data_IF_373415553356
#
_entry.id   IF_373415553356
#
_cell.length_a   1.000
_cell.length_b   1.000
_cell.length_c   1.000
_cell.angle_alpha   90.00
_cell.angle_beta   90.00
_cell.angle_gamma   90.00
#
_symmetry.space_group_name_H-M   'P 1'
#
loop_
_entity.id
_entity.type
_entity.pdbx_description
1 polymer ?
#
# COMPACT_ATOMS: atom_id res chain seq x y z
N UNK A 1 22.95 -15.64 18.86
CA UNK A 1 21.89 -15.17 17.61
C UNK A 1 20.46 -15.12 18.07
N UNK A 2 19.77 -14.21 18.53
CA UNK A 2 18.41 -13.80 18.86
C UNK A 2 17.73 -13.85 17.62
N UNK A 3 16.71 -14.50 17.92
CA UNK A 3 15.70 -15.22 16.45
C UNK A 3 14.76 -13.87 16.32
N UNK A 4 15.03 -12.87 15.39
CA UNK A 4 14.68 -11.93 15.08
C UNK A 4 12.93 -12.53 14.73
N UNK A 5 12.39 -11.78 15.78
CA UNK A 5 10.65 -11.91 16.06
C UNK A 5 9.93 -11.50 14.70
N UNK A 6 9.57 -12.56 14.22
CA UNK A 6 8.98 -12.12 12.59
C UNK A 6 7.37 -12.26 13.02
N UNK A 7 6.97 -11.13 12.51
CA UNK A 7 5.30 -10.60 12.76
C UNK A 7 4.60 -10.92 11.25
N UNK A 8 3.67 -12.12 11.42
CA UNK A 8 3.26 -12.07 10.23
C UNK A 8 1.56 -11.74 10.28
N UNK A 9 0.87 -10.85 9.78
CA UNK A 9 -0.33 -10.11 9.68
C UNK A 9 -1.15 -10.45 8.81
N UNK A 10 -2.60 -10.00 9.25
CA UNK A 10 -3.42 -10.09 8.36
C UNK A 10 -4.03 -8.87 7.59
N UNK A 11 -4.16 -8.83 6.86
CA UNK A 11 -4.83 -7.09 6.38
C UNK A 11 -5.87 -7.31 6.58
N UNK A 12 -6.82 -5.95 7.45
CA UNK A 12 -7.59 -6.14 8.47
C UNK A 12 -8.77 -4.65 8.32
N UNK A 13 -9.06 -4.25 7.17
CA UNK A 13 -9.89 -3.09 7.66
C UNK A 13 -11.24 -3.49 8.37
N UNK A 14 -10.43 -1.79 9.47
CA UNK A 14 -11.64 -1.68 10.29
C UNK A 14 -13.15 -0.85 9.94
N UNK A 15 -13.81 -1.86 9.73
CA UNK A 15 -15.38 -1.45 9.08
C UNK A 15 -16.01 -2.54 9.55
N UNK A 16 -17.83 -2.30 9.90
CA UNK A 16 -18.63 -3.20 10.24
C UNK A 16 -18.80 -4.29 9.24
N UNK A 17 -19.12 -4.44 8.09
CA UNK A 17 -19.09 -5.41 7.21
C UNK A 17 -17.81 -6.47 7.51
N UNK A 18 -16.50 -5.89 7.59
CA UNK A 18 -15.46 -7.26 8.55
C UNK A 18 -15.55 -7.70 9.34
N UNK A 19 -16.34 -6.73 10.44
CA UNK A 19 -16.70 -7.45 11.96
C UNK A 19 -17.72 -8.26 11.68
N UNK A 20 -18.57 -7.89 11.44
CA UNK A 20 -20.31 -8.95 11.34
C UNK A 20 -19.34 -10.49 10.68
N UNK A 21 -18.09 -10.95 10.22
CA UNK A 21 -17.55 -12.47 9.73
C UNK A 21 -17.16 -13.11 10.65
N UNK A 22 -17.14 -12.51 12.12
CA UNK A 22 -16.55 -13.07 13.19
C UNK A 22 -17.55 -12.92 14.31
N UNK A 23 -18.12 -14.14 15.18
CA UNK A 23 -18.73 -13.92 16.32
C UNK A 23 -18.22 -13.15 17.21
N UNK A 24 -16.77 -12.75 17.57
CA UNK A 24 -16.13 -12.42 18.41
C UNK A 24 -15.07 -12.37 18.26
N UNK A 25 -13.53 -12.05 19.60
CA UNK A 25 -12.39 -11.82 19.52
C UNK A 25 -12.35 -13.34 19.35
N UNK A 26 -12.61 -13.89 19.91
CA UNK A 26 -11.64 -15.65 20.26
C UNK A 26 -11.64 -16.37 18.82
N UNK A 27 -13.12 -15.70 17.97
CA UNK A 27 -13.12 -16.29 16.63
C UNK A 27 -12.04 -16.46 15.91
N UNK A 28 -12.11 -14.37 15.71
CA UNK A 28 -11.30 -14.14 15.15
C UNK A 28 -9.52 -14.61 15.05
N UNK A 29 -9.03 -14.50 16.43
CA UNK A 29 -7.79 -14.70 16.81
C UNK A 29 -7.43 -16.27 16.56
N UNK A 30 -8.76 -17.10 16.67
CA UNK A 30 -8.41 -18.01 16.19
C UNK A 30 -7.95 -18.59 14.70
N UNK A 31 -9.11 -17.96 14.19
CA UNK A 31 -8.97 -17.77 12.38
C UNK A 31 -7.68 -17.33 12.08
N UNK A 32 -7.16 -16.10 12.28
CA UNK A 32 -5.72 -15.62 11.93
C UNK A 32 -4.87 -16.54 12.38
N UNK A 33 -5.09 -17.10 13.38
CA UNK A 33 -3.90 -18.38 13.72
C UNK A 33 -3.73 -19.02 13.63
N UNK A 34 -4.84 -19.89 12.98
CA UNK A 34 -4.65 -21.27 12.12
C UNK A 34 -4.09 -21.15 10.48
N UNK A 35 -4.40 -19.92 10.00
CA UNK A 35 -3.78 -19.44 8.73
C UNK A 35 -1.81 -19.57 8.98
N UNK A 36 -1.50 -19.02 10.26
CA UNK A 36 -0.03 -19.59 10.20
C UNK A 36 0.43 -17.69 10.93
N UNK A 37 -0.57 -16.58 11.06
CA UNK A 37 -0.25 -15.68 11.10
C UNK A 37 -0.70 -15.18 12.62
N UNK A 38 0.20 -14.11 13.00
CA UNK A 38 0.25 -13.89 14.80
C UNK A 38 -0.52 -12.48 15.20
N UNK A 39 -1.17 -11.69 14.11
CA UNK A 39 -1.61 -10.28 14.67
C UNK A 39 -2.27 -9.91 13.19
N UNK A 40 -2.92 -8.74 13.08
CA UNK A 40 -3.18 -7.71 12.20
C UNK A 40 -2.55 -6.55 11.20
N UNK A 41 -2.54 -6.27 10.35
CA UNK A 41 -2.11 -4.87 10.17
C UNK A 41 -3.84 -4.66 9.57
N UNK A 42 -4.26 -2.95 10.74
CA UNK A 42 -5.71 -2.45 10.07
C UNK A 42 -5.72 -1.43 9.50
N UNK A 43 -6.87 -1.58 8.73
CA UNK A 43 -7.27 -0.22 8.02
C UNK A 43 -8.05 0.75 8.90
N UNK A 44 -7.92 1.86 9.21
CA UNK A 44 -9.14 2.73 9.76
C UNK A 44 -9.57 3.32 8.75
N UNK A 45 -11.32 2.67 8.88
CA UNK A 45 -12.04 3.11 7.88
C UNK A 45 -13.81 4.27 8.31
N UNK A 46 -12.99 5.57 9.29
CA UNK A 46 -14.00 5.95 9.84
C UNK A 46 -15.18 5.67 10.36
N UNK A 47 -15.42 4.45 10.41
CA UNK A 47 -16.57 3.62 11.33
C UNK A 47 -16.01 3.20 13.03
N UNK A 48 -16.91 3.15 13.70
CA UNK A 48 -16.82 2.86 14.90
C UNK A 48 -16.02 1.55 15.20
N UNK A 49 -15.11 1.32 15.92
CA UNK A 49 -13.90 0.44 15.86
C UNK A 49 -14.97 -1.00 17.23
N UNK A 50 -15.13 -2.18 16.30
CA UNK A 50 -15.82 -3.14 17.22
C UNK A 50 -14.91 -2.85 18.18
N UNK A 51 -15.35 -3.69 19.85
CA UNK A 51 -14.78 -3.76 20.78
C UNK A 51 -13.95 -4.89 21.04
N UNK A 52 -14.56 -6.43 20.09
CA UNK A 52 -13.70 -7.49 19.55
C UNK A 52 -12.19 -6.87 19.19
N UNK A 53 -12.19 -5.85 18.67
CA UNK A 53 -10.13 -5.82 17.96
C UNK A 53 -9.57 -5.14 19.48
N UNK A 54 -9.05 -6.00 19.85
CA UNK A 54 -8.02 -5.71 21.67
C UNK A 54 -6.40 -5.32 20.44
N UNK A 55 -5.72 -4.32 21.49
CA UNK A 55 -4.91 -3.45 20.89
C UNK A 55 -3.78 -4.49 21.09
N UNK A 56 -3.69 -5.73 21.32
CA UNK A 56 -2.74 -6.91 21.60
C UNK A 56 -2.78 -8.03 20.27
N UNK A 57 -3.98 -7.60 19.45
CA UNK A 57 -3.81 -8.30 18.10
C UNK A 57 -3.26 -7.44 16.72
N UNK A 58 -3.13 -5.84 17.17
CA UNK A 58 -2.61 -5.29 16.45
C UNK A 58 -0.66 -5.20 15.86
N UNK A 59 -0.46 -5.46 14.68
CA UNK A 59 1.10 -5.22 14.89
C UNK A 59 1.42 -4.03 14.12
N UNK A 60 0.35 -3.51 12.89
CA UNK A 60 0.53 -2.18 12.36
C UNK A 60 -0.97 -1.58 11.75
N UNK A 61 -0.93 -0.53 11.49
CA UNK A 61 -1.75 0.04 10.78
C UNK A 61 -1.43 1.02 9.33
N UNK A 62 -2.31 0.41 8.54
CA UNK A 62 -2.04 1.49 6.98
C UNK A 62 -2.81 2.28 7.48
N UNK A 63 -2.28 3.26 7.32
CA UNK A 63 -2.62 4.89 7.23
C UNK A 63 -3.29 4.89 5.78
N UNK A 64 -4.45 6.05 5.99
CA UNK A 64 -4.96 6.50 4.92
C UNK A 64 -4.32 7.20 4.13
N UNK A 65 -5.03 6.74 2.58
CA UNK A 65 -4.30 7.59 1.10
C UNK A 65 -5.26 7.84 0.60
N UNK A 66 -4.53 9.27 -0.32
CA UNK A 66 -4.96 9.37 -1.53
C UNK A 66 -4.59 8.84 -2.83
N UNK A 67 -5.55 8.64 -3.52
CA UNK A 67 -5.20 7.60 -4.83
C UNK A 67 -4.14 8.84 -5.83
N UNK A 68 -4.75 9.93 -5.61
CA UNK A 68 -3.97 11.31 -6.44
C UNK A 68 -3.66 12.13 -5.25
N UNK A 69 -2.85 13.36 -5.39
CA UNK A 69 -2.97 14.17 -3.56
C UNK A 69 -2.37 15.36 -4.35
N UNK A 70 -1.20 15.39 -5.40
CA UNK A 70 0.07 16.36 -5.61
C UNK A 70 -0.59 17.35 -6.64
N UNK A 71 -1.84 17.49 -6.89
CA UNK A 71 -2.61 18.68 -7.84
C UNK A 71 -2.89 19.35 -6.39
N UNK A 72 -3.54 18.95 -5.35
CA UNK A 72 -3.98 19.67 -3.93
C UNK A 72 -2.47 19.91 -3.54
N UNK A 73 -1.56 19.27 -3.37
CA UNK A 73 -0.62 19.70 -2.49
C UNK A 73 -0.06 20.72 -3.15
N UNK A 74 0.39 20.89 -4.60
CA UNK A 74 1.21 21.70 -5.36
C UNK A 74 -0.28 22.85 -5.33
N UNK A 75 -1.66 23.15 -4.70
CA UNK A 75 -2.55 24.44 -5.08
C UNK A 75 -2.75 24.41 -6.71
N UNK A 76 -2.93 23.41 -7.55
CA UNK A 76 -3.28 23.53 -8.99
C UNK A 76 -4.58 23.56 -9.32
N UNK A 77 -5.63 24.08 -8.71
CA UNK A 77 -6.56 24.96 -8.89
C UNK A 77 -7.39 24.26 -9.77
N UNK A 78 -6.79 24.49 -10.89
CA UNK A 78 -7.18 24.06 -12.70
C UNK A 78 -6.84 23.13 -12.92
N UNK A 79 -6.16 21.84 -12.01
CA UNK A 79 -6.29 21.03 -12.66
C UNK A 79 -7.65 19.99 -11.43
N UNK A 80 -7.27 20.68 -10.40
CA UNK A 80 -8.70 19.91 -9.36
C UNK A 80 -10.19 19.99 -10.26
N UNK A 81 -10.05 20.75 -10.38
CA UNK A 81 -11.34 21.77 -11.13
C UNK A 81 -11.60 21.05 -12.31
N UNK A 82 -10.98 20.33 -13.13
CA UNK A 82 -10.76 19.11 -14.35
C UNK A 82 -11.14 18.07 -14.12
N UNK A 83 -10.88 17.21 -12.60
CA UNK A 83 -11.00 16.09 -12.51
C UNK A 83 -12.02 16.02 -11.24
N UNK A 84 -12.46 16.91 -10.69
CA UNK A 84 -13.66 17.11 -9.80
C UNK A 84 -15.04 17.88 -10.42
N UNK A 85 -15.92 17.57 -10.11
CA UNK A 85 -17.09 18.38 -10.73
C UNK A 85 -17.59 19.22 -10.21
N UNK A 86 -16.94 19.92 -8.80
CA UNK A 86 -17.17 21.22 -8.24
C UNK A 86 -15.84 21.15 -7.65
N UNK A 87 -15.77 22.83 -6.91
CA UNK A 87 -14.74 22.83 -5.48
C UNK A 87 -15.48 22.58 -4.51
N UNK A 88 -16.32 22.43 -4.38
CA UNK A 88 -17.07 21.40 -2.89
C UNK A 88 -16.84 20.23 -2.29
N UNK A 89 -16.97 19.44 -4.09
CA UNK A 89 -16.36 17.83 -4.35
C UNK A 89 -14.75 17.52 -3.67
N UNK A 90 -13.81 18.28 -4.16
CA UNK A 90 -12.67 18.04 -3.67
C UNK A 90 -12.13 19.00 -2.34
N UNK A 91 -13.03 19.23 -1.41
CA UNK A 91 -12.64 19.91 -0.56
C UNK A 91 -12.98 18.70 0.19
N UNK A 92 -14.12 18.25 -0.23
CA UNK A 92 -14.89 17.22 1.19
C UNK A 92 -14.12 15.86 0.67
N UNK A 93 -13.40 15.75 -0.38
CA UNK A 93 -12.48 14.57 -0.69
C UNK A 93 -10.97 14.42 0.10
N UNK A 94 -10.80 15.75 0.06
CA UNK A 94 -9.23 16.42 0.76
C UNK A 94 -10.06 16.21 2.36
N UNK A 95 -10.76 16.79 2.78
CA UNK A 95 -10.89 16.97 4.03
C UNK A 95 -10.80 18.67 4.42
N UNK A 96 -10.60 19.23 3.40
CA UNK A 96 -10.30 20.47 3.78
C UNK A 96 -9.32 21.15 2.46
N UNK A 97 -9.32 22.76 2.20
CA UNK A 97 -8.70 23.19 1.20
C UNK A 97 -7.16 23.48 1.27
N UNK A 98 -6.78 23.06 2.36
CA UNK A 98 -5.29 23.41 2.73
C UNK A 98 -4.63 22.26 3.04
N UNK A 99 -2.97 22.32 2.80
CA UNK A 99 -2.09 21.22 3.16
C UNK A 99 -2.50 20.98 4.39
N UNK A 100 -3.17 21.76 5.62
CA UNK A 100 -3.01 21.66 6.85
C UNK A 100 -4.11 20.26 6.98
N UNK A 101 -5.48 20.09 6.60
CA UNK A 101 -6.55 19.21 6.33
C UNK A 101 -6.19 17.77 5.80
N UNK A 102 -5.12 17.61 4.80
CA UNK A 102 -4.82 16.71 4.37
C UNK A 102 -3.77 16.39 5.76
N UNK A 103 -2.74 16.29 5.96
CA UNK A 103 -2.35 16.35 7.47
C UNK A 103 -2.60 16.37 8.72
N UNK A 104 -3.76 16.96 8.89
CA UNK A 104 -4.96 16.64 9.89
C UNK A 104 -5.53 15.26 9.70
N UNK A 105 -5.90 14.73 8.95
CA UNK A 105 -6.53 13.50 8.27
C UNK A 105 -5.75 12.16 8.67
N UNK A 106 -4.18 12.59 8.25
CA UNK A 106 -3.53 11.45 8.43
C UNK A 106 -2.94 11.41 10.20
N UNK A 107 -2.93 12.54 10.53
CA UNK A 107 -2.22 12.66 11.61
C UNK A 107 -3.49 11.55 12.84
N UNK A 108 -4.86 11.86 12.44
CA UNK A 108 -5.80 11.18 12.94
C UNK A 108 -5.46 9.32 13.06
N UNK A 109 -4.62 8.92 12.03
CA UNK A 109 -4.31 7.56 11.99
C UNK A 109 -3.25 7.36 12.83
N UNK A 110 -2.20 8.57 12.83
CA UNK A 110 -0.83 8.18 13.78
C UNK A 110 -1.24 8.02 14.68
N UNK A 111 -2.40 9.02 15.42
CA UNK A 111 -2.80 8.92 16.91
C UNK A 111 -3.22 7.99 16.96
N UNK A 112 -4.46 7.07 16.30
CA UNK A 112 -5.01 5.55 16.44
C UNK A 112 -3.76 4.56 16.17
N UNK A 113 -2.62 4.59 15.83
CA UNK A 113 -1.46 3.72 15.63
C UNK A 113 -1.13 4.06 17.10
N UNK A 114 -0.57 5.00 17.44
CA UNK A 114 -0.10 5.28 19.02
C UNK A 114 -0.82 4.63 20.16
N UNK A 115 -2.26 5.36 19.99
CA UNK A 115 -3.24 4.47 21.29
C UNK A 115 -3.00 2.96 21.13
N UNK A 116 -2.95 2.40 20.35
CA UNK A 116 -2.77 0.85 19.96
C UNK A 116 -1.20 0.44 20.34
N UNK A 117 -0.72 0.68 20.16
CA UNK A 117 0.80 0.28 20.34
C UNK A 117 0.86 -0.05 19.47
N UNK A 118 0.83 0.22 17.99
CA UNK A 118 1.27 -0.46 16.95
C UNK A 118 2.95 -0.17 16.94
N UNK A 119 3.58 -1.29 16.26
CA UNK A 119 4.80 -1.45 15.91
C UNK A 119 5.32 -1.18 14.37
N UNK A 120 4.37 -0.78 14.01
CA UNK A 120 4.57 -0.07 12.68
C UNK A 120 3.73 0.56 11.80
N UNK A 121 3.32 1.25 10.86
CA UNK A 121 2.88 2.38 9.86
C UNK A 121 2.97 1.98 9.11
N UNK A 122 2.11 1.80 7.82
CA UNK A 122 2.28 2.05 6.21
C UNK A 122 1.82 3.15 5.70
N UNK A 123 2.58 3.77 5.23
CA UNK A 123 2.09 4.96 4.13
C UNK A 123 2.51 4.72 2.53
N UNK A 124 0.94 5.49 1.73
CA UNK A 124 1.75 5.29 0.34
C UNK A 124 2.94 6.09 -0.30
N UNK A 125 3.77 6.25 -0.93
CA UNK A 125 4.86 6.99 -1.68
C UNK A 125 4.37 6.88 -2.98
N UNK A 126 2.70 7.87 -3.67
CA UNK A 126 2.63 7.03 -5.13
C UNK A 126 1.64 8.65 -5.26
N UNK A 127 1.39 8.40 -6.39
CA UNK A 127 0.77 9.36 -7.07
C UNK A 127 0.23 8.55 -8.02
N UNK A 128 -1.06 8.77 -8.57
CA UNK A 128 -1.87 8.61 -10.50
C UNK A 128 -3.14 9.52 -10.20
N UNK A 129 -3.08 10.01 -11.30
CA UNK A 129 -4.88 10.84 -11.39
C UNK A 129 -5.58 9.69 -12.07
N UNK A 130 -6.82 9.80 -12.09
CA UNK A 130 -8.01 8.47 -12.51
C UNK A 130 -7.56 8.30 -13.75
N UNK A 131 -7.46 9.41 -14.59
CA UNK A 131 -6.64 9.28 -16.65
C UNK A 131 -5.40 7.91 -16.92
N UNK A 132 -4.61 8.68 -15.55
CA UNK A 132 -3.11 8.22 -15.68
C UNK A 132 -3.23 6.73 -15.51
N UNK A 133 -3.93 6.73 -14.30
CA UNK A 133 -3.71 4.90 -13.83
C UNK A 133 -4.16 4.19 -15.21
N UNK A 134 -4.91 4.27 -16.14
CA UNK A 134 -4.91 3.71 -17.61
C UNK A 134 -3.68 4.05 -18.53
N UNK A 135 -3.06 5.01 -18.42
CA UNK A 135 -2.30 5.14 -19.89
C UNK A 135 -1.07 4.98 -19.05
N UNK A 136 -0.31 5.10 -17.62
CA UNK A 136 1.15 5.13 -17.28
C UNK A 136 1.66 5.78 -17.48
N UNK A 137 0.92 7.06 -18.28
CA UNK A 137 1.58 8.24 -18.23
C UNK A 137 1.51 9.54 -17.45
N UNK A 138 2.10 9.73 -16.41
CA UNK A 138 2.01 10.57 -15.47
C UNK A 138 2.36 11.69 -15.23
N UNK A 139 1.59 13.28 -14.90
CA UNK A 139 2.16 14.65 -14.77
C UNK A 139 3.45 14.49 -14.14
N UNK A 140 2.92 14.61 -13.15
CA UNK A 140 4.57 14.07 -12.32
C UNK A 140 5.23 13.35 -12.68
N UNK A 141 6.72 13.35 -11.99
CA UNK A 141 8.13 12.86 -12.32
C UNK A 141 8.02 12.08 -10.89
N UNK A 142 8.63 10.68 -10.52
CA UNK A 142 8.86 10.19 -9.58
C UNK A 142 9.83 11.17 -8.28
N UNK A 143 10.64 11.67 -8.81
CA UNK A 143 11.04 12.95 -7.95
C UNK A 143 10.21 13.79 -7.26
N UNK A 144 9.62 14.44 -8.16
CA UNK A 144 8.69 15.21 -7.54
C UNK A 144 7.59 14.63 -6.34
N UNK A 145 7.07 13.45 -7.26
CA UNK A 145 5.92 12.45 -5.70
C UNK A 145 7.07 12.98 -4.48
N UNK A 146 8.22 11.96 -4.88
CA UNK A 146 9.28 11.97 -3.88
C UNK A 146 9.51 13.15 -2.45
N UNK A 147 9.86 13.98 -3.46
CA UNK A 147 10.05 15.22 -2.55
C UNK A 147 8.87 15.94 -2.24
N UNK A 148 7.68 15.94 -2.59
CA UNK A 148 6.35 16.05 -1.81
C UNK A 148 5.98 15.15 -0.89
N UNK A 149 6.30 13.81 -1.06
CA UNK A 149 6.30 13.24 0.15
C UNK A 149 7.30 13.38 0.97
N UNK A 150 8.44 13.54 1.27
CA UNK A 150 9.44 13.93 1.82
C UNK A 150 8.79 15.05 3.06
N UNK A 151 8.09 15.72 1.98
CA UNK A 151 7.54 16.90 2.91
C UNK A 151 6.44 16.67 3.84
N UNK A 152 5.27 16.08 3.08
CA UNK A 152 4.46 15.38 3.67
C UNK A 152 4.95 14.65 5.35
N UNK A 153 5.71 13.71 5.08
CA UNK A 153 6.23 12.86 6.23
C UNK A 153 7.06 13.82 7.11
N UNK A 154 7.77 14.65 6.96
CA UNK A 154 8.36 15.84 8.06
C UNK A 154 7.31 16.51 8.74
N UNK A 155 6.59 16.96 8.06
CA UNK A 155 5.13 17.58 8.67
C UNK A 155 4.76 16.78 9.52
N UNK A 156 4.68 15.63 9.31
CA UNK A 156 3.85 14.52 9.92
C UNK A 156 4.60 13.95 10.89
N UNK A 157 5.74 14.10 11.08
CA UNK A 157 6.39 13.33 11.85
C UNK A 157 8.06 14.06 12.94
N UNK A 158 8.08 15.00 12.70
CA UNK A 158 8.90 15.90 13.48
C UNK A 158 8.14 16.50 14.65
N UNK A 159 9.18 15.96 15.69
CA UNK A 159 8.50 16.52 17.14
C UNK A 159 7.27 15.71 17.28
N UNK A 160 7.14 15.11 16.80
CA UNK A 160 5.85 14.28 16.87
C UNK A 160 5.81 13.09 18.66
N UNK A 161 7.16 12.43 18.67
CA UNK A 161 7.07 11.56 19.86
C UNK A 161 7.01 9.93 19.55
N UNK A 162 6.34 9.75 17.87
CA UNK A 162 6.58 8.58 17.74
C UNK A 162 7.33 7.80 18.24
N UNK A 163 7.19 6.14 18.44
CA UNK A 163 8.05 5.00 18.61
C UNK A 163 7.74 3.99 17.70
N UNK A 164 6.95 3.94 16.64
CA UNK A 164 6.63 3.03 15.60
C UNK A 164 7.61 3.29 14.92
N UNK A 165 8.04 1.93 14.02
CA UNK A 165 8.70 2.19 12.68
C UNK A 165 7.47 2.33 11.49
N UNK A 166 7.98 3.78 10.76
CA UNK A 166 7.06 4.33 9.49
C UNK A 166 7.77 3.99 8.18
N UNK A 167 6.75 2.64 7.73
CA UNK A 167 7.06 2.42 6.48
C UNK A 167 6.76 2.82 5.45
N UNK A 168 7.77 3.41 4.29
CA UNK A 168 7.06 3.92 2.99
C UNK A 168 6.66 2.57 1.79
N UNK A 169 5.53 2.74 1.63
CA UNK A 169 5.13 1.58 0.83
C UNK A 169 5.41 1.65 -0.95
N UNK A 170 5.92 1.07 -1.87
CA UNK A 170 5.85 1.47 -3.36
C UNK A 170 4.50 0.83 -3.61
N UNK A 171 4.69 1.94 -4.84
CA UNK A 171 3.44 1.47 -5.96
C UNK A 171 3.98 1.24 -7.23
N UNK A 172 2.83 0.78 -8.40
CA UNK A 172 3.35 0.35 -9.34
C UNK A 172 3.61 2.02 -10.60
N UNK A 173 2.61 3.19 -9.85
CA UNK A 173 2.77 4.18 -10.15
C UNK A 173 3.53 5.25 -9.90
N UNK A 174 3.93 6.34 -10.18
CA UNK A 174 4.49 7.39 -10.06
C UNK A 174 4.95 8.09 -8.70
N UNK A 175 6.15 7.90 -7.89
CA UNK A 175 6.80 7.78 -6.86
C UNK A 175 7.26 7.04 -6.09
N UNK A 176 7.59 6.29 -5.18
CA UNK A 176 8.15 5.21 -4.90
C UNK A 176 8.11 3.95 -5.80
N UNK A 177 8.29 3.58 -6.53
CA UNK A 177 8.30 2.13 -7.78
C UNK A 177 9.59 1.34 -7.34
N UNK A 178 10.56 1.43 -6.59
CA UNK A 178 11.51 0.37 -6.53
C UNK A 178 12.58 0.39 -7.54
N UNK A 179 12.71 1.42 -9.04
CA UNK A 179 12.98 1.07 -9.98
C UNK A 179 14.48 1.66 -9.54
N UNK A 180 14.43 2.64 -9.21
CA UNK A 180 15.58 3.13 -9.15
C UNK A 180 16.19 3.68 -7.63
N UNK A 181 17.31 2.63 -7.23
CA UNK A 181 17.78 2.51 -6.10
C UNK A 181 18.15 4.54 -5.20
N UNK A 182 18.58 5.02 -6.69
CA UNK A 182 18.94 7.04 -6.00
C UNK A 182 17.54 7.46 -5.62
N UNK A 183 16.68 7.32 -5.90
CA UNK A 183 15.28 7.60 -5.34
C UNK A 183 15.10 7.02 -4.71
N UNK A 184 14.71 5.95 -4.28
CA UNK A 184 14.74 5.61 -3.02
C UNK A 184 15.78 5.77 -1.48
N UNK A 185 16.77 6.20 -1.93
CA UNK A 185 17.94 6.39 -1.38
C UNK A 185 17.73 8.41 -0.89
N UNK A 186 17.25 9.31 -2.12
CA UNK A 186 16.87 10.26 -1.89
C UNK A 186 15.85 10.50 -0.89
N UNK A 187 14.96 9.94 -1.45
CA UNK A 187 13.14 9.44 0.05
C UNK A 187 13.76 9.21 1.51
N UNK A 188 14.78 8.09 1.66
CA UNK A 188 15.25 7.98 2.93
C UNK A 188 16.15 9.05 3.71
N UNK A 189 17.06 9.60 2.63
CA UNK A 189 17.79 10.95 3.47
C UNK A 189 16.97 11.81 3.51
N UNK A 190 15.92 12.39 3.09
CA UNK A 190 15.19 13.45 3.21
C UNK A 190 14.17 13.36 4.42
N UNK A 191 13.87 11.93 4.68
CA UNK A 191 13.10 12.17 6.07
C UNK A 191 13.87 12.30 7.41
N UNK A 192 13.46 12.97 8.02
CA UNK A 192 14.40 13.27 9.20
C UNK A 192 13.91 12.37 10.41
N UNK A 193 12.70 11.76 10.45
CA UNK A 193 12.58 10.75 11.19
C UNK A 193 13.35 9.46 11.05
N UNK A 194 13.52 8.75 12.58
CA UNK A 194 14.78 7.71 12.71
C UNK A 194 14.35 6.28 12.42
N UNK A 195 12.73 6.17 13.04
CA UNK A 195 12.47 4.80 12.75
C UNK A 195 11.51 4.57 11.62
N UNK A 196 12.51 4.67 10.35
CA UNK A 196 11.89 4.44 9.03
C UNK A 196 12.52 3.16 8.55
N UNK A 197 11.60 2.59 7.27
CA UNK A 197 12.24 1.69 6.69
C UNK A 197 10.93 1.82 5.28
N UNK A 198 11.05 0.64 4.76
CA UNK A 198 10.46 0.64 3.10
C UNK A 198 9.22 -0.42 3.62
N UNK A 199 8.36 -0.78 3.14
CA UNK A 199 7.46 -2.34 2.87
C UNK A 199 6.96 -2.50 1.64
N UNK A 200 8.02 -3.33 1.18
CA UNK A 200 7.80 -3.84 0.28
C UNK A 200 6.16 -4.70 -0.39
N UNK A 201 6.14 -3.90 -0.75
CA UNK A 201 4.62 -4.39 -1.74
C UNK A 201 5.00 -5.48 -2.59
N UNK A 202 5.26 -6.54 -2.71
CA UNK A 202 5.41 -7.64 -3.85
C UNK A 202 4.84 -7.61 -5.48
N UNK A 203 3.24 -7.72 -5.06
CA UNK A 203 2.36 -7.26 -6.36
C UNK A 203 2.94 -5.70 -6.77
N UNK A 204 2.62 -4.93 -6.43
CA UNK A 204 2.98 -3.70 -6.66
C UNK A 204 4.15 -3.54 -7.35
N UNK A 205 5.60 -4.07 -6.85
CA UNK A 205 6.60 -4.10 -7.64
C UNK A 205 7.05 -5.07 -9.25
N UNK A 206 5.32 -6.35 -8.72
CA UNK A 206 5.73 -6.86 -10.26
C UNK A 206 4.89 -6.63 -10.98
N UNK A 207 4.04 -5.68 -10.59
CA UNK A 207 3.29 -4.31 -11.87
C UNK A 207 4.06 -3.58 -12.27
N UNK A 208 4.72 -2.95 -11.84
CA UNK A 208 5.77 -1.96 -12.80
C UNK A 208 6.47 -3.00 -14.22
N UNK A 209 6.44 -4.45 -14.13
CA UNK A 209 7.43 -4.93 -15.15
C UNK A 209 5.98 -5.85 -15.86
N UNK A 210 5.02 -5.30 -17.04
CA UNK A 210 4.47 -6.24 -17.57
C UNK A 210 4.73 -7.17 -18.39
N UNK A 211 5.97 -7.63 -18.64
CA UNK A 211 6.83 -8.32 -19.52
C UNK A 211 6.83 -10.31 -18.22
N UNK A 212 6.62 -10.12 -17.53
CA UNK A 212 6.73 -11.17 -16.43
C UNK A 212 5.45 -11.89 -16.68
N UNK A 213 5.83 -13.36 -16.94
CA UNK A 213 5.22 -14.19 -17.02
C UNK A 213 4.82 -15.56 -16.02
N UNK A 214 5.56 -15.86 -15.16
CA UNK A 214 5.81 -16.97 -14.33
C UNK A 214 6.66 -16.48 -12.47
N UNK A 215 6.08 -17.31 -11.61
CA UNK A 215 6.05 -17.13 -10.45
C UNK A 215 8.01 -16.96 -10.37
N UNK A 216 8.42 -17.97 -11.07
CA UNK A 216 10.09 -17.58 -11.32
C UNK A 216 10.52 -16.49 -11.47
N UNK A 217 10.14 -16.19 -12.87
CA UNK A 217 10.43 -14.26 -13.07
C UNK A 217 10.09 -13.70 -12.22
N UNK A 218 8.89 -13.87 -11.46
CA UNK A 218 8.62 -13.12 -10.52
C UNK A 218 9.53 -12.29 -9.39
N UNK A 219 10.17 -13.79 -8.96
CA UNK A 219 10.92 -13.96 -7.85
C UNK A 219 12.50 -13.43 -8.01
N UNK A 220 12.66 -13.80 -9.20
CA UNK A 220 14.11 -13.01 -9.76
C UNK A 220 14.36 -12.00 -9.90
N UNK A 221 13.08 -11.03 -10.12
CA UNK A 221 12.56 -9.82 -10.56
C UNK A 221 12.39 -9.06 -8.99
N UNK A 222 11.98 -9.19 -8.17
CA UNK A 222 12.06 -8.82 -6.67
C UNK A 222 13.78 -8.97 -5.94
N UNK A 223 14.05 -10.45 -6.52
CA UNK A 223 15.36 -10.37 -6.04
C UNK A 223 16.72 -9.58 -6.75
N UNK A 224 16.37 -9.30 -7.96
CA UNK A 224 17.27 -8.48 -8.74
C UNK A 224 17.22 -7.02 -7.97
N UNK A 225 15.72 -6.09 -7.83
CA UNK A 225 15.83 -5.14 -7.44
C UNK A 225 16.25 -4.95 -5.62
N UNK A 226 15.85 -6.08 -4.87
CA UNK A 226 16.51 -5.91 -3.76
C UNK A 226 18.08 -5.99 -3.55
N UNK A 227 18.76 -6.58 -4.75
CA UNK A 227 20.72 -7.29 -4.94
C UNK A 227 20.57 -5.72 -5.21
N UNK A 228 20.11 -4.57 -5.88
CA UNK A 228 20.16 -3.23 -6.30
C UNK A 228 20.28 -2.09 -5.40
N UNK A 229 19.28 -2.19 -4.59
CA UNK A 229 19.13 -1.52 -3.59
C UNK A 229 20.19 -1.76 -2.30
N UNK A 230 20.60 -3.08 -2.03
CA UNK A 230 20.99 -3.84 -1.16
C UNK A 230 22.42 -2.95 -1.55
N UNK A 231 23.49 -3.27 -2.83
CA UNK A 231 24.44 -2.45 -3.53
C UNK A 231 24.42 -0.75 -3.41
N UNK A 232 23.69 -0.53 -3.26
CA UNK A 232 22.69 1.06 -2.95
C UNK A 232 23.37 1.40 -1.35
N UNK A 233 23.62 0.36 -0.49
CA UNK A 233 23.26 0.65 1.14
C UNK A 233 22.02 0.92 1.17
N UNK A 234 21.14 0.38 1.06
CA UNK A 234 19.86 0.41 1.68
C UNK A 234 19.03 -1.00 2.14
N UNK A 235 19.71 -2.32 1.78
CA UNK A 235 18.84 -3.50 2.35
C UNK A 235 18.13 -3.57 3.40
N UNK A 236 18.64 -2.81 4.53
CA UNK A 236 18.77 -2.54 6.03
C UNK A 236 17.53 -2.02 6.42
N UNK A 237 16.88 -1.17 5.74
CA UNK A 237 15.65 -0.28 5.42
C UNK A 237 14.50 -1.15 5.07
N UNK A 238 14.68 -2.18 4.15
CA UNK A 238 13.58 -2.99 3.86
C UNK A 238 13.28 -3.76 4.95
N UNK A 239 11.90 -3.29 5.76
CA UNK A 239 11.95 -4.05 7.02
C UNK A 239 10.39 -4.53 7.34
N UNK A 240 9.75 -4.60 6.45
CA UNK A 240 8.41 -4.91 6.13
C UNK A 240 8.14 -5.12 4.35
N UNK A 241 6.87 -6.29 4.36
CA UNK A 241 6.51 -6.52 3.10
C UNK A 241 4.95 -7.31 3.36
N UNK A 242 4.72 -5.98 1.82
CA UNK A 242 2.96 -6.61 1.99
C UNK A 242 3.39 -7.83 1.20
N UNK A 243 2.82 -9.28 1.37
CA UNK A 243 3.18 -10.29 0.57
C UNK A 243 1.74 -10.35 -0.69
N UNK A 244 1.78 -10.38 -1.13
CA UNK A 244 0.97 -10.87 -2.52
C UNK A 244 1.64 -10.99 -4.13
N UNK A 245 0.84 -11.83 -5.05
CA UNK A 245 1.11 -12.00 -6.21
C UNK A 245 -0.03 -11.27 -7.41
N UNK A 246 0.92 -10.52 -7.90
CA UNK A 246 0.29 -9.85 -9.02
C UNK A 246 0.78 -10.13 -10.41
N UNK A 247 0.77 -10.47 -11.46
CA UNK A 247 1.29 -10.88 -12.74
C UNK A 247 -0.07 -10.09 -14.13
N UNK A 248 -0.41 -8.97 -13.82
CA UNK A 248 -1.29 -8.27 -14.60
C UNK A 248 -0.98 -7.99 -16.43
N UNK A 249 0.78 -8.59 -16.62
CA UNK A 249 0.49 -7.90 -18.06
C UNK A 249 -0.07 -8.42 -19.11
N UNK A 250 -1.22 -9.38 -19.50
CA UNK A 250 -1.56 -9.55 -20.56
C UNK A 250 -2.77 -8.73 -20.48
N UNK A 251 -3.56 -8.18 -19.19
CA UNK A 251 -4.22 -7.36 -19.12
C UNK A 251 -3.90 -5.85 -19.44
N UNK A 252 -2.96 -5.73 -19.22
CA UNK A 252 -2.19 -4.21 -19.24
C UNK A 252 -1.52 -4.10 -20.57
N UNK A 253 -1.23 -5.24 -21.27
CA UNK A 253 -0.87 -4.71 -22.79
C UNK A 253 -2.14 -4.98 -23.62
N UNK A 254 -2.84 -5.93 -23.08
CA UNK A 254 -4.16 -6.09 -24.47
C UNK A 254 -5.05 -4.27 -24.49
N UNK A 255 -4.84 -3.90 -23.26
CA UNK A 255 -5.54 -2.19 -23.42
C UNK A 255 -6.97 -2.62 -23.75
N UNK A 256 -7.75 -3.82 -23.48
CA UNK A 256 -9.49 -3.78 -23.96
C UNK A 256 -10.37 -2.42 -23.55
N UNK A 257 -9.56 -1.76 -22.61
CA UNK A 257 -10.56 -0.93 -21.83
C UNK A 257 -10.65 0.34 -22.96
N UNK A 258 -9.69 0.69 -24.22
CA UNK A 258 -9.44 1.91 -24.70
C UNK A 258 -10.60 1.62 -25.72
N UNK A 259 -11.13 0.41 -26.18
CA UNK A 259 -12.58 0.53 -26.82
C UNK A 259 -14.31 0.27 -26.46
N UNK A 260 -14.00 0.17 -24.90
CA UNK A 260 -15.17 1.00 -24.55
C UNK A 260 -15.53 1.98 -24.29
N UNK A 261 -16.65 2.77 -24.77
CA UNK A 261 -17.27 4.23 -24.98
C UNK A 261 -16.92 5.10 -23.83
N UNK A 262 -16.93 4.25 -22.72
CA UNK A 262 -16.45 5.15 -21.18
C UNK A 262 -14.92 5.52 -21.58
N UNK A 263 -14.43 5.19 -21.94
CA UNK A 263 -12.81 5.13 -22.04
C UNK A 263 -12.91 6.49 -23.02
N UNK A 264 -13.50 6.44 -24.08
CA UNK A 264 -13.45 7.67 -24.74
C UNK A 264 -14.17 9.11 -24.82
N UNK A 265 -14.62 9.05 -23.54
CA UNK A 265 -15.50 9.92 -22.88
C UNK A 265 -14.99 10.46 -21.52
N UNK A 266 -14.41 9.48 -21.25
CA UNK A 266 -13.91 9.47 -19.70
C UNK A 266 -13.70 10.95 -18.74
N UNK A 267 -13.27 12.10 -19.37
CA UNK A 267 -12.97 13.36 -19.48
C UNK A 267 -14.14 14.06 -18.80
N UNK A 268 -15.18 13.64 -19.56
CA UNK A 268 -16.00 14.25 -19.45
C UNK A 268 -17.47 13.12 -17.97
N UNK A 269 -16.74 11.94 -18.07
CA UNK A 269 -17.87 11.45 -16.78
C UNK A 269 -17.58 12.02 -15.25
N UNK A 270 -18.49 12.02 -14.40
CA UNK A 270 -18.63 12.79 -13.35
C UNK A 270 -17.32 12.00 -12.49
N UNK A 271 -17.14 12.45 -11.33
CA UNK A 271 -15.94 12.48 -10.23
C UNK A 271 -15.88 11.09 -10.03
N UNK A 272 -16.65 10.44 -9.10
CA UNK A 272 -17.55 9.28 -8.90
C UNK A 272 -17.35 8.20 -10.09
N UNK A 273 -17.90 8.42 -10.96
CA UNK A 273 -17.99 7.64 -12.17
C UNK A 273 -16.08 7.20 -12.36
N UNK A 274 -15.81 8.28 -12.69
CA UNK A 274 -14.17 8.57 -13.41
C UNK A 274 -13.42 7.63 -12.03
N UNK A 275 -13.85 7.71 -10.74
CA UNK A 275 -13.13 7.38 -9.20
C UNK A 275 -13.49 5.47 -9.31
N UNK A 276 -14.60 5.29 -9.87
CA UNK A 276 -14.95 4.14 -9.87
C UNK A 276 -14.41 3.01 -11.04
N UNK A 277 -14.43 3.47 -11.81
CA UNK A 277 -13.92 3.13 -13.17
C UNK A 277 -12.38 2.99 -12.99
N UNK A 278 -11.28 4.05 -12.08
CA UNK A 278 -10.06 3.85 -11.84
C UNK A 278 -9.74 2.42 -11.10
N UNK A 279 -10.85 2.46 -9.82
CA UNK A 279 -10.70 1.49 -8.79
C UNK A 279 -10.80 0.04 -9.74
N UNK A 280 -11.93 0.06 -10.35
CA UNK A 280 -11.82 -1.16 -11.21
C UNK A 280 -10.84 -1.63 -12.45
N UNK A 281 -10.55 -0.54 -12.82
CA UNK A 281 -9.09 -0.92 -13.42
C UNK A 281 -7.95 -1.41 -12.91
N UNK A 282 -7.74 -0.63 -11.54
CA UNK A 282 -6.73 -1.36 -10.20
C UNK A 282 -6.69 -2.60 -10.23
N UNK A 283 -8.23 -3.23 -9.87
CA UNK A 283 -8.37 -4.55 -9.02
C UNK A 283 -8.18 -5.11 -10.20
N UNK A 284 -7.82 -5.08 -11.42
CA UNK A 284 -7.49 -5.82 -12.64
C UNK A 284 -5.86 -5.99 -12.87
N UNK A 285 -5.37 -5.24 -12.46
CA UNK A 285 -3.93 -4.76 -12.38
C UNK A 285 -3.18 -5.57 -11.24
N UNK A 286 -3.70 -5.45 -9.91
CA UNK A 286 -3.24 -5.51 -8.41
C UNK A 286 -4.38 -6.86 -8.13
N UNK A 287 -3.60 -8.14 -8.50
CA UNK A 287 -4.70 -9.17 -7.81
C UNK A 287 -5.11 -9.89 -6.54
N UNK A 288 -3.46 -9.40 -5.61
CA UNK A 288 -3.56 -9.68 -4.20
C UNK A 288 -3.95 -11.24 -3.86
N UNK A 289 -3.07 -12.12 -4.57
CA UNK A 289 -2.96 -13.20 -4.93
C UNK A 289 -1.68 -13.91 -4.01
N UNK A 290 -1.91 -15.34 -3.38
CA UNK A 290 -0.77 -16.10 -2.85
C UNK A 290 0.19 -16.25 -3.57
N UNK A 291 1.45 -16.07 -3.66
CA UNK A 291 2.80 -16.62 -4.27
C UNK A 291 2.89 -18.31 -4.48
N UNK A 292 2.48 -18.87 -5.27
CA UNK A 292 2.54 -20.30 -5.40
C UNK A 292 4.06 -20.51 -5.40
N UNK A 293 4.84 -20.03 -6.11
CA UNK A 293 6.42 -20.30 -6.41
C UNK A 293 7.55 -20.64 -5.68
N UNK A 294 7.84 -21.59 -5.17
CA UNK A 294 8.72 -21.77 -4.16
C UNK A 294 9.71 -21.11 -4.25
N UNK A 295 10.06 -20.49 -5.16
CA UNK A 295 11.59 -18.71 -5.19
C UNK A 295 10.94 -18.13 -4.32
N UNK A 296 9.39 -17.69 -4.12
CA UNK A 296 9.46 -16.93 -3.05
C UNK A 296 10.11 -17.32 -1.68
N UNK A 297 10.14 -18.31 -1.01
CA UNK A 297 11.24 -18.74 0.14
C UNK A 297 12.35 -18.09 -0.48
N UNK A 298 13.42 -18.53 -1.35
CA UNK A 298 14.78 -17.15 -1.33
C UNK A 298 14.38 -16.34 -0.97
N UNK A 299 13.29 -15.16 -1.95
CA UNK A 299 13.15 -13.68 -1.90
C UNK A 299 12.76 -13.43 -0.36
N UNK A 300 11.80 -14.31 0.49
CA UNK A 300 11.57 -14.27 2.18
C UNK A 300 13.00 -14.20 2.63
N UNK A 301 14.06 -15.28 2.70
CA UNK A 301 15.57 -15.66 3.39
C UNK A 301 16.06 -14.23 2.65
N UNK A 302 16.60 -14.01 1.81
CA UNK A 302 17.20 -12.87 1.36
C UNK A 302 17.09 -11.46 1.76
N UNK A 303 15.40 -10.99 1.60
CA UNK A 303 15.29 -9.88 2.36
C UNK A 303 15.01 -10.09 3.91
N UNK A 304 14.78 -10.90 4.30
CA UNK A 304 14.49 -11.13 6.20
C UNK A 304 13.77 -9.91 6.58
N UNK A 305 12.28 -9.59 6.09
CA UNK A 305 11.94 -8.72 6.63
C UNK A 305 11.18 -8.88 8.01
N UNK A 306 11.21 -7.65 9.02
CA UNK A 306 10.44 -8.21 10.43
C UNK A 306 9.24 -8.47 10.09
N UNK A 307 8.40 -7.42 9.62
CA UNK A 307 6.44 -7.31 9.02
C UNK A 307 6.41 -7.97 7.61
N UNK A 308 5.30 -8.94 7.77
CA UNK A 308 4.95 -9.53 6.83
C UNK A 308 3.40 -9.42 6.84
N UNK A 309 2.89 -8.59 5.78
CA UNK A 309 1.77 -8.90 5.98
C UNK A 309 0.92 -9.80 4.63
N UNK A 310 0.10 -10.77 5.03
CA UNK A 310 -0.85 -11.25 4.07
C UNK A 310 -1.79 -10.22 3.15
N UNK A 311 -1.37 -9.72 2.18
CA UNK A 311 -2.68 -9.06 1.49
C UNK A 311 -3.36 -9.16 0.47
N UNK A 312 -4.05 -10.17 1.33
CA UNK A 312 -4.93 -11.15 -0.18
C UNK A 312 -6.28 -10.86 -0.49
N UNK A 313 -6.65 -10.79 -1.75
CA UNK A 313 -8.17 -10.03 -2.12
C UNK A 313 -9.30 -11.29 -2.10
N UNK A 314 -10.03 -11.67 -1.13
CA UNK A 314 -10.63 -13.05 -1.37
C UNK A 314 -11.59 -12.72 -1.20
N UNK A 315 -12.55 -13.54 -1.73
CA UNK A 315 -14.23 -13.86 -2.18
C UNK A 315 -15.14 -14.01 -1.08
N UNK A 316 -14.56 -14.48 0.07
CA UNK A 316 -14.42 -15.15 1.49
C UNK A 316 -13.11 -15.78 2.17
N UNK A 317 -14.09 -15.61 3.95
CA UNK A 317 -13.04 -16.16 5.13
C UNK A 317 -12.68 -17.59 4.93
N UNK A 318 -13.11 -18.59 4.12
CA UNK A 318 -12.34 -19.70 4.12
C UNK A 318 -11.33 -19.29 3.16
N UNK A 319 -11.37 -19.02 1.91
CA UNK A 319 -10.25 -19.05 0.71
C UNK A 319 -9.47 -17.69 1.83
N UNK A 320 -9.94 -16.40 2.43
CA UNK A 320 -8.35 -16.14 2.76
C UNK A 320 -7.28 -17.01 3.32
N UNK A 321 -8.46 -18.18 4.09
CA UNK A 321 -7.60 -18.69 5.22
C UNK A 321 -6.89 -19.82 4.25
N UNK A 322 -7.47 -20.66 3.57
CA UNK A 322 -6.89 -21.78 2.53
C UNK A 322 -5.47 -20.82 2.03
N UNK A 323 -5.72 -19.80 1.64
CA UNK A 323 -4.25 -18.85 0.57
C UNK A 323 -3.33 -18.56 1.84
N UNK A 324 -3.79 -18.30 2.69
CA UNK A 324 -2.67 -18.18 4.28
C UNK A 324 -2.01 -19.19 4.82
N UNK A 325 -2.98 -20.12 4.63
CA UNK A 325 -2.08 -21.42 4.78
C UNK A 325 -1.53 -22.68 3.81
N UNK A 326 -1.49 -21.85 2.40
CA UNK A 326 -0.80 -22.14 1.24
C UNK A 326 0.54 -21.49 1.44
N UNK A 327 0.51 -20.10 1.90
CA UNK A 327 1.64 -18.98 1.70
C UNK A 327 2.40 -19.31 2.71
N UNK A 328 1.56 -19.61 3.90
CA UNK A 328 2.75 -20.15 5.48
C UNK A 328 3.69 -21.34 5.13
N UNK A 329 2.83 -22.24 4.51
CA UNK A 329 3.85 -23.65 4.24
C UNK A 329 5.30 -23.61 2.89
N UNK A 330 5.15 -22.17 2.21
CA UNK A 330 6.36 -21.57 1.59
C UNK A 330 7.55 -21.64 2.42
N UNK A 331 7.29 -21.14 3.33
CA UNK A 331 8.21 -20.41 4.63
C UNK A 331 8.84 -21.25 5.57
#
# INVERSE_FOLDING_TARGET
MTEKVLYRSMNFPLFTGMFRQFSGRDELEAYYRSGGLNGLEVIHCDEPIDPMIGKDMINGVHLFFHLFWMDFWKRDYKELNRIFDSREQWIEYFGGETKDAYVARVRQDLSYAKSVGAKYVVFHVSESAPAECFSFRCKYSDEEVIDAAIEVINLLLDDSGYEFEFLMENLWWTGLNLKNPTLTKRLLDGIHYKKKGIMLDTGHYLNTNPDLKSGAEACMYLLKMYHDHEKAGLGSYFKGMHLQYSLSGEYVRGREWEKEKWFQNFDKLPFYEKYRLTYEHAQKVDWHRPFLDSGIREVMDTIAPIYVTYEFKQNSKEQYLEWAKLQTEKF
#
